data_IF_728539843600
#
_entry.id   IF_728539843600
#
_cell.length_a   1.000
_cell.length_b   1.000
_cell.length_c   1.000
_cell.angle_alpha   90.00
_cell.angle_beta   90.00
_cell.angle_gamma   90.00
#
_symmetry.space_group_name_H-M   'P 1'
#
loop_
_entity.id
_entity.type
_entity.pdbx_description
1 polymer ?
#
# COMPACT_ATOMS: atom_id res chain seq x y z
N UNK A 1 -61.72 17.11 38.17
CA UNK A 1 -60.02 16.70 37.52
C UNK A 1 -59.87 16.91 35.85
N UNK A 2 -58.85 17.58 36.11
CA UNK A 2 -58.57 18.25 34.58
C UNK A 2 -57.80 17.49 33.57
N UNK A 3 -57.89 16.68 32.79
CA UNK A 3 -57.12 15.87 31.78
C UNK A 3 -55.36 16.99 31.21
N UNK A 4 -54.86 16.94 32.02
CA UNK A 4 -53.70 17.95 31.34
C UNK A 4 -53.10 16.91 30.15
N UNK A 5 -53.42 17.49 29.04
CA UNK A 5 -53.09 16.97 27.39
C UNK A 5 -51.53 17.11 27.30
N UNK A 6 -51.02 16.61 27.20
CA UNK A 6 -48.96 17.00 27.06
C UNK A 6 -49.33 16.35 25.00
N UNK A 7 -49.27 17.48 24.52
CA UNK A 7 -49.11 17.79 23.32
C UNK A 7 -47.26 17.34 23.51
N UNK A 8 -46.75 15.91 22.75
CA UNK A 8 -45.25 15.80 22.41
C UNK A 8 -44.98 16.83 21.19
N UNK A 9 -44.77 17.81 21.30
CA UNK A 9 -43.97 18.09 19.91
C UNK A 9 -42.83 17.45 19.55
N UNK A 10 -43.31 16.05 18.36
CA UNK A 10 -42.06 15.74 17.95
C UNK A 10 -41.69 16.92 16.70
N UNK A 11 -40.47 17.79 17.21
CA UNK A 11 -39.69 18.63 16.24
C UNK A 11 -39.20 17.38 15.91
N UNK A 12 -38.93 17.19 14.38
CA UNK A 12 -38.15 16.28 13.78
C UNK A 12 -36.39 16.85 14.24
N UNK A 13 -35.75 16.00 14.92
CA UNK A 13 -34.32 16.09 14.79
C UNK A 13 -33.57 16.27 13.63
N UNK A 14 -33.55 17.53 12.68
CA UNK A 14 -32.84 17.53 11.81
C UNK A 14 -31.23 16.92 12.72
N UNK A 15 -31.28 15.48 11.95
CA UNK A 15 -30.06 15.22 12.28
C UNK A 15 -29.03 16.01 11.45
N UNK A 16 -28.24 17.03 11.68
CA UNK A 16 -27.04 17.35 10.89
C UNK A 16 -26.21 16.08 11.05
N UNK A 17 -25.85 16.03 9.76
CA UNK A 17 -25.05 14.65 9.25
C UNK A 17 -23.66 15.44 9.95
N UNK A 18 -22.99 14.29 10.53
CA UNK A 18 -21.68 14.74 10.89
C UNK A 18 -20.51 15.23 9.86
N UNK A 19 -20.23 16.23 9.97
CA UNK A 19 -18.95 17.13 8.85
C UNK A 19 -18.11 16.24 9.13
N UNK A 20 -17.47 16.03 7.89
CA UNK A 20 -16.35 15.64 7.02
C UNK A 20 -15.20 16.53 7.53
N UNK A 21 -13.92 16.15 8.30
CA UNK A 21 -13.44 16.86 8.70
C UNK A 21 -12.10 16.76 7.21
N UNK A 22 -12.03 18.25 7.18
CA UNK A 22 -11.23 18.27 5.43
C UNK A 22 -10.19 19.42 5.69
N UNK A 23 -8.79 19.34 6.39
CA UNK A 23 -7.32 20.63 6.83
C UNK A 23 -7.39 21.87 5.57
N UNK A 24 -7.42 20.77 4.29
CA UNK A 24 -6.98 21.25 3.21
C UNK A 24 -7.80 22.42 2.59
N UNK A 25 -7.67 23.33 2.39
CA UNK A 25 -8.58 24.34 1.81
C UNK A 25 -9.42 24.62 0.42
N UNK A 26 -7.70 23.93 -0.53
CA UNK A 26 -8.16 23.44 -1.57
C UNK A 26 -8.58 22.38 -2.12
N UNK A 27 -8.03 21.06 -1.21
CA UNK A 27 -9.36 20.04 -1.18
C UNK A 27 -10.70 20.41 -0.94
N UNK A 28 -10.70 21.27 0.19
CA UNK A 28 -12.24 20.88 0.81
C UNK A 28 -13.52 22.22 -0.24
N UNK A 29 -12.45 22.94 -1.35
CA UNK A 29 -13.48 24.06 -1.81
C UNK A 29 -13.42 22.79 -3.42
N UNK A 30 -12.83 22.43 -3.38
CA UNK A 30 -12.82 21.64 -4.84
C UNK A 30 -14.17 20.64 -4.41
N UNK A 31 -14.40 20.04 -3.41
CA UNK A 31 -15.18 19.02 -3.07
C UNK A 31 -16.48 19.62 -2.74
N UNK A 32 -16.47 21.10 -2.52
CA UNK A 32 -17.75 22.02 -1.95
C UNK A 32 -18.52 22.61 -3.44
N UNK A 33 -17.59 22.61 -4.30
CA UNK A 33 -18.17 22.45 -6.10
C UNK A 33 -18.39 21.75 -6.49
N UNK A 34 -18.54 20.36 -6.11
CA UNK A 34 -19.32 19.23 -6.83
C UNK A 34 -20.55 19.19 -6.34
N UNK A 35 -21.38 19.54 -6.96
CA UNK A 35 -22.86 19.14 -6.83
C UNK A 35 -23.47 18.06 -6.51
N UNK A 36 -22.61 16.70 -6.93
CA UNK A 36 -22.75 15.37 -6.49
C UNK A 36 -21.59 15.13 -5.35
N UNK A 37 -21.27 15.69 -4.49
CA UNK A 37 -20.88 15.32 -3.57
C UNK A 37 -21.62 16.48 -2.43
N UNK A 38 -21.15 17.63 -2.77
CA UNK A 38 -22.50 18.58 -1.83
C UNK A 38 -23.86 18.59 -2.21
N UNK A 39 -24.63 17.98 -1.69
CA UNK A 39 -26.17 17.16 -2.08
C UNK A 39 -26.52 19.07 -1.46
N UNK A 40 -26.15 19.44 -0.70
CA UNK A 40 -27.20 20.20 -0.08
C UNK A 40 -26.94 21.32 0.00
N UNK A 41 -25.82 21.79 -0.69
CA UNK A 41 -24.82 23.52 -1.28
C UNK A 41 -24.70 24.44 -0.44
N UNK A 42 -24.53 23.47 0.38
CA UNK A 42 -24.08 24.25 1.64
C UNK A 42 -21.90 24.10 1.68
N UNK A 43 -21.73 24.74 3.06
CA UNK A 43 -20.12 24.85 2.67
C UNK A 43 -19.14 23.18 3.49
N UNK A 44 -19.92 22.98 4.00
CA UNK A 44 -19.56 22.06 4.30
C UNK A 44 -19.42 20.33 3.62
N UNK A 45 -18.94 19.44 4.07
CA UNK A 45 -19.24 17.82 3.38
C UNK A 45 -19.72 17.10 4.40
N UNK A 46 -20.84 16.46 4.18
CA UNK A 46 -21.29 15.77 5.38
C UNK A 46 -20.80 14.17 5.56
N UNK A 47 -20.36 12.95 6.15
CA UNK A 47 -20.48 11.59 6.04
C UNK A 47 -21.37 11.63 5.24
N UNK A 48 -22.52 10.93 5.08
CA UNK A 48 -23.40 10.52 4.63
C UNK A 48 -23.02 10.98 2.97
N UNK A 49 -22.87 12.04 2.22
CA UNK A 49 -22.76 12.85 1.18
C UNK A 49 -21.38 12.06 0.74
N UNK A 50 -20.26 12.00 1.57
CA UNK A 50 -19.05 11.50 0.79
C UNK A 50 -18.98 10.37 0.79
N UNK A 51 -19.95 9.58 2.01
CA UNK A 51 -20.08 7.88 1.48
C UNK A 51 -21.06 7.38 0.75
N UNK A 52 -21.80 7.99 0.12
CA UNK A 52 -23.04 8.06 -0.64
C UNK A 52 -22.03 8.21 -2.43
N UNK A 53 -21.19 8.77 -2.44
CA UNK A 53 -20.28 9.12 -3.73
C UNK A 53 -19.12 8.16 -4.32
N UNK A 54 -19.75 7.42 -4.99
CA UNK A 54 -19.43 5.89 -6.00
C UNK A 54 -18.53 6.47 -7.16
N UNK A 55 -18.01 8.10 -7.47
CA UNK A 55 -18.46 8.39 -8.89
C UNK A 55 -16.33 8.46 -8.49
N UNK A 56 -16.20 9.18 -9.88
CA UNK A 56 -14.40 9.67 -9.81
C UNK A 56 -13.79 10.92 -9.39
N UNK A 57 -13.10 11.03 -8.63
CA UNK A 57 -12.69 12.12 -7.78
C UNK A 57 -11.71 12.58 -8.65
N UNK A 58 -11.25 13.50 -9.35
CA UNK A 58 -10.14 14.36 -9.95
C UNK A 58 -9.68 15.30 -9.27
N UNK A 59 -8.59 15.32 -8.50
CA UNK A 59 -7.76 16.76 -7.94
C UNK A 59 -6.61 16.83 -8.23
N UNK A 60 -6.10 17.21 -9.63
CA UNK A 60 -4.52 16.87 -10.39
C UNK A 60 -4.54 18.48 -10.19
N UNK A 61 -3.17 18.61 -10.26
CA UNK A 61 -2.49 20.21 -9.85
C UNK A 61 -3.51 21.50 -9.33
N UNK A 62 -4.10 20.89 -7.97
CA UNK A 62 -4.32 21.91 -7.14
C UNK A 62 -3.79 22.50 -5.86
N UNK A 63 -2.46 22.20 -6.00
CA UNK A 63 -1.97 22.05 -4.56
C UNK A 63 -2.01 22.01 -3.24
N UNK A 64 -3.02 20.80 -3.45
CA UNK A 64 -3.15 20.04 -2.10
C UNK A 64 -2.12 19.46 -1.56
N UNK A 65 -2.41 19.80 -0.36
CA UNK A 65 -0.97 18.91 0.44
C UNK A 65 -1.35 18.23 1.81
N UNK A 66 -2.82 18.17 2.38
CA UNK A 66 -3.48 17.06 2.80
C UNK A 66 -4.81 16.93 2.20
N UNK A 67 -4.65 15.44 2.20
CA UNK A 67 -5.81 14.77 1.45
C UNK A 67 -7.28 14.19 3.36
N UNK A 68 -6.48 14.43 3.98
CA UNK A 68 -7.49 14.15 5.17
C UNK A 68 -8.84 14.89 5.22
N UNK A 69 -9.38 13.46 5.11
CA UNK A 69 -11.03 13.50 4.54
C UNK A 69 -11.40 12.54 3.48
N UNK A 70 -10.57 12.20 3.07
CA UNK A 70 -10.66 10.97 1.84
C UNK A 70 -11.42 9.89 2.47
N UNK A 71 -11.12 9.39 3.53
CA UNK A 71 -11.12 8.21 4.12
C UNK A 71 -13.01 8.18 4.48
N UNK A 72 -13.37 9.29 4.34
CA UNK A 72 -14.75 9.15 4.50
C UNK A 72 -15.59 8.39 3.14
N UNK A 73 -14.95 8.95 2.11
CA UNK A 73 -15.60 8.54 0.65
C UNK A 73 -15.65 7.10 0.42
N UNK A 74 -15.92 5.96 0.99
CA UNK A 74 -15.83 4.37 1.17
C UNK A 74 -16.27 4.09 -0.26
N UNK A 75 -17.00 4.63 -0.98
CA UNK A 75 -17.59 4.00 -2.07
C UNK A 75 -17.01 4.74 -3.36
N UNK A 76 -15.73 5.36 -3.06
CA UNK A 76 -15.17 6.04 -4.20
C UNK A 76 -14.45 4.95 -4.81
N UNK A 77 -14.43 5.01 -6.01
CA UNK A 77 -13.77 4.04 -7.56
C UNK A 77 -13.10 4.18 -7.99
N UNK A 78 -12.56 5.73 -7.94
CA UNK A 78 -11.58 6.23 -8.83
C UNK A 78 -10.81 7.59 -8.17
N UNK A 79 -9.34 7.66 -7.85
CA UNK A 79 -8.92 8.50 -7.27
C UNK A 79 -7.75 9.25 -8.45
N UNK A 80 -8.04 10.66 -8.42
CA UNK A 80 -6.62 10.91 -9.08
C UNK A 80 -6.09 12.44 -8.23
N UNK A 81 -5.24 12.54 -7.42
CA UNK A 81 -4.67 13.32 -6.97
C UNK A 81 -3.29 13.63 -7.56
N UNK A 82 -3.15 13.62 -8.42
CA UNK A 82 -1.49 13.41 -9.22
C UNK A 82 -0.84 15.10 -9.26
N UNK A 83 0.19 15.51 -9.49
CA UNK A 83 0.67 17.14 -9.59
C UNK A 83 -0.22 17.53 -8.24
N UNK A 84 0.45 17.05 -7.12
CA UNK A 84 0.25 17.82 -5.58
C UNK A 84 1.26 17.88 -5.18
N UNK A 85 1.33 18.63 -3.36
CA UNK A 85 2.27 18.49 -2.74
C UNK A 85 2.07 17.56 -1.59
N UNK A 86 1.07 16.18 -1.55
CA UNK A 86 0.83 15.40 -0.51
C UNK A 86 2.37 14.54 -0.20
N UNK A 87 2.70 14.68 1.05
CA UNK A 87 4.13 14.14 1.91
C UNK A 87 3.25 12.83 2.46
N UNK A 88 1.91 12.79 2.79
CA UNK A 88 1.14 11.03 2.93
C UNK A 88 0.12 11.10 1.98
N UNK A 89 -0.23 9.54 2.62
CA UNK A 89 -1.68 9.51 1.38
C UNK A 89 -2.51 8.38 2.56
N UNK A 90 -3.26 8.17 2.60
CA UNK A 90 -3.92 7.46 3.32
C UNK A 90 -5.42 6.72 2.88
N UNK A 91 -5.19 5.62 1.92
CA UNK A 91 -6.60 5.50 1.20
C UNK A 91 -7.23 4.01 1.83
N UNK A 92 -6.80 3.89 3.14
CA UNK A 92 -6.96 2.80 3.89
C UNK A 92 -8.35 2.33 3.64
N UNK A 93 -9.62 3.13 4.30
CA UNK A 93 -10.74 2.87 3.92
C UNK A 93 -11.59 3.16 2.49
N UNK A 94 -10.84 3.54 1.61
CA UNK A 94 -11.41 3.55 0.52
C UNK A 94 -11.37 2.21 -0.48
N UNK A 95 -11.66 1.07 0.08
CA UNK A 95 -11.82 -0.12 -0.33
C UNK A 95 -12.34 -0.58 -1.26
N UNK A 96 -13.03 0.39 -2.57
CA UNK A 96 -13.91 0.13 -3.41
C UNK A 96 -13.11 0.78 -4.33
N UNK A 97 -11.95 1.31 -3.96
CA UNK A 97 -10.66 1.73 -5.17
C UNK A 97 -10.52 0.80 -6.15
N UNK A 98 -10.54 0.82 -7.73
CA UNK A 98 -9.88 0.28 -8.96
C UNK A 98 -9.14 0.83 -9.70
N UNK A 99 -8.78 2.19 -9.44
CA UNK A 99 -8.15 3.04 -9.91
C UNK A 99 -7.45 3.84 -9.00
N UNK A 100 -5.86 4.50 -8.33
CA UNK A 100 -5.43 5.22 -8.02
C UNK A 100 -4.23 6.19 -8.99
N UNK A 101 -4.78 7.50 -8.79
CA UNK A 101 -3.27 8.04 -9.26
C UNK A 101 -2.86 8.89 -8.47
N UNK A 102 -1.71 8.88 -7.96
CA UNK A 102 -1.21 9.95 -7.30
C UNK A 102 0.84 10.11 -7.40
N UNK A 103 0.51 9.83 -9.02
CA UNK A 103 1.99 10.07 -9.59
C UNK A 103 2.14 12.22 -9.23
N UNK A 104 3.43 12.47 -9.42
CA UNK A 104 4.04 13.53 -8.90
C UNK A 104 3.69 13.87 -7.69
N UNK A 105 3.91 13.94 -6.73
CA UNK A 105 3.70 14.15 -5.42
C UNK A 105 5.21 13.75 -4.61
N UNK A 106 5.08 14.14 -3.45
CA UNK A 106 6.29 13.95 -2.59
C UNK A 106 6.08 12.95 -1.71
N UNK A 107 5.33 11.73 -1.57
CA UNK A 107 5.14 10.51 -1.36
C UNK A 107 6.32 9.48 -0.74
N UNK A 108 6.53 9.42 0.63
CA UNK A 108 7.75 8.60 0.78
C UNK A 108 7.16 7.33 1.22
N UNK A 109 6.05 7.44 1.53
CA UNK A 109 5.31 5.33 1.53
C UNK A 109 4.47 5.64 0.59
N UNK A 110 3.23 4.16 0.89
CA UNK A 110 2.14 4.51 0.14
C UNK A 110 2.05 2.90 0.61
N UNK A 111 0.66 2.91 1.43
CA UNK A 111 -0.25 1.57 2.22
C UNK A 111 -1.02 1.46 0.99
N UNK A 112 -1.50 0.61 0.34
CA UNK A 112 -2.47 -0.21 -0.32
C UNK A 112 -3.32 -1.52 -0.38
N UNK A 113 -2.70 -1.54 0.58
CA UNK A 113 -3.38 -3.42 1.23
C UNK A 113 -4.64 -3.67 1.07
N UNK A 114 -5.32 -2.82 1.73
CA UNK A 114 -6.81 -2.62 1.48
C UNK A 114 -7.50 -2.54 0.69
N UNK A 115 -7.18 -1.91 -0.71
CA UNK A 115 -7.30 -1.73 -1.80
C UNK A 115 -7.41 -2.88 -2.90
N UNK A 116 -7.89 -4.08 -2.59
CA UNK A 116 -8.06 -5.41 -3.11
C UNK A 116 -8.68 -5.26 -4.10
N UNK A 117 -9.43 -4.10 -4.14
CA UNK A 117 -9.90 -4.24 -6.14
C UNK A 117 -9.02 -3.54 -7.03
N UNK A 118 -7.95 -2.84 -6.49
CA UNK A 118 -7.38 -1.79 -7.45
C UNK A 118 -6.66 -2.93 -8.43
N UNK A 119 -7.18 -2.13 -9.74
CA UNK A 119 -6.77 -2.90 -11.18
C UNK A 119 -5.71 -2.04 -11.75
N UNK A 120 -5.60 -0.83 -11.53
CA UNK A 120 -4.74 0.47 -12.28
C UNK A 120 -3.80 1.34 -10.43
N UNK A 121 -2.71 0.78 -10.54
CA UNK A 121 -1.69 1.95 -9.64
C UNK A 121 -1.07 2.60 -10.56
N UNK A 122 -0.89 4.06 -10.20
CA UNK A 122 0.27 4.98 -10.89
C UNK A 122 0.34 6.06 -9.75
N UNK A 123 2.00 5.78 -9.20
CA UNK A 123 2.55 6.40 -8.39
C UNK A 123 3.87 6.80 -8.76
N UNK A 124 4.26 7.43 -10.18
CA UNK A 124 5.32 7.55 -10.82
C UNK A 124 5.81 9.33 -10.29
N UNK A 125 7.30 9.71 -9.98
CA UNK A 125 7.39 10.77 -9.86
C UNK A 125 6.98 10.75 -7.87
N UNK A 126 7.73 9.96 -7.42
CA UNK A 126 7.58 9.99 -5.64
C UNK A 126 8.65 10.04 -5.02
N UNK A 127 8.41 9.63 -3.50
CA UNK A 127 9.74 9.25 -2.98
C UNK A 127 9.88 8.18 -2.50
N UNK A 128 9.35 7.12 -2.85
CA UNK A 128 9.22 5.41 -2.48
C UNK A 128 10.32 4.49 -1.87
N UNK A 129 10.54 3.95 -1.44
CA UNK A 129 11.33 3.26 -0.78
C UNK A 129 11.55 2.07 -1.15
N UNK A 130 9.82 1.63 -0.76
CA UNK A 130 9.45 0.08 -1.05
C UNK A 130 8.21 0.43 -1.68
N UNK A 131 7.57 -0.48 -2.04
CA UNK A 131 5.93 -0.80 -2.51
C UNK A 131 5.60 -2.28 -2.41
N UNK A 132 4.58 -2.53 -1.53
CA UNK A 132 3.82 -3.69 -1.24
C UNK A 132 2.65 -3.72 -2.21
N UNK A 133 2.64 -4.57 -3.02
CA UNK A 133 1.25 -4.66 -3.85
C UNK A 133 0.49 -6.33 -3.64
N UNK A 134 1.33 -7.29 -2.76
CA UNK A 134 0.90 -8.51 -2.69
C UNK A 134 -0.42 -8.75 -2.50
N UNK A 135 -1.46 -7.91 -1.83
CA UNK A 135 -2.60 -7.88 -1.31
C UNK A 135 -3.64 -7.23 -2.45
N UNK A 136 -2.84 -6.74 -3.71
CA UNK A 136 -3.69 -5.86 -4.89
C UNK A 136 -3.72 -7.55 -5.82
N UNK A 137 -4.44 -8.53 -5.78
CA UNK A 137 -4.24 -9.48 -6.85
C UNK A 137 -5.27 -8.92 -8.33
N UNK A 138 -6.10 -8.16 -7.92
CA UNK A 138 -6.72 -8.01 -9.59
C UNK A 138 -6.20 -6.36 -10.05
N UNK A 139 -4.32 -6.34 -9.92
CA UNK A 139 -3.99 -4.98 -10.58
C UNK A 139 -3.32 -5.72 -11.67
N UNK A 140 -3.93 -4.87 -12.53
CA UNK A 140 -3.61 -5.31 -13.99
C UNK A 140 -2.58 -4.06 -14.72
N UNK A 141 -2.31 -3.33 -14.18
CA UNK A 141 -1.24 -1.93 -14.67
C UNK A 141 -0.48 -1.22 -13.24
N UNK A 142 0.35 -1.22 -13.29
CA UNK A 142 1.29 -0.99 -12.40
C UNK A 142 2.38 0.20 -12.94
N UNK A 143 2.06 1.59 -12.68
CA UNK A 143 3.20 2.46 -12.71
C UNK A 143 3.97 3.40 -11.56
N UNK A 144 5.45 3.01 -11.12
CA UNK A 144 6.12 3.24 -10.07
C UNK A 144 7.26 3.81 -10.56
N UNK A 145 7.58 4.22 -11.94
CA UNK A 145 8.53 5.19 -12.18
C UNK A 145 9.09 6.44 -11.43
N UNK A 146 10.12 6.97 -11.70
CA UNK A 146 11.27 7.69 -11.09
C UNK A 146 10.43 7.34 -9.35
N UNK A 147 11.11 6.60 -8.49
CA UNK A 147 11.38 6.23 -7.25
C UNK A 147 12.39 6.09 -6.48
N UNK A 148 12.45 5.65 -5.38
CA UNK A 148 13.50 5.21 -5.00
C UNK A 148 13.30 3.17 -4.12
N UNK A 149 12.49 2.59 -5.07
CA UNK A 149 12.44 1.67 -5.50
C UNK A 149 14.18 0.62 -4.86
N UNK A 150 14.17 -0.56 -3.97
CA UNK A 150 15.21 -1.26 -4.27
C UNK A 150 15.25 -2.36 -4.58
N UNK A 151 14.03 -2.92 -4.06
CA UNK A 151 13.30 -4.18 -4.79
C UNK A 151 11.68 -3.71 -4.76
N UNK A 152 11.20 -4.90 -5.60
CA UNK A 152 9.84 -5.03 -6.24
C UNK A 152 9.45 -6.32 -6.53
N UNK A 153 8.13 -6.90 -5.75
CA UNK A 153 7.95 -8.36 -6.16
C UNK A 153 6.04 -8.22 -6.28
N UNK A 154 6.02 -8.70 -7.67
CA UNK A 154 4.90 -8.68 -7.98
C UNK A 154 4.65 -10.14 -8.69
N UNK A 155 4.76 -10.98 -8.27
CA UNK A 155 4.41 -12.53 -8.19
C UNK A 155 3.06 -12.71 -7.64
N UNK A 156 2.36 -11.89 -6.81
CA UNK A 156 0.98 -12.27 -6.39
C UNK A 156 0.48 -11.63 -7.25
N UNK A 157 0.87 -11.00 -8.73
CA UNK A 157 -0.36 -9.93 -8.97
C UNK A 157 0.04 -10.31 -10.47
N UNK A 158 -1.22 -11.71 -10.14
CA UNK A 158 -1.28 -12.67 -11.41
C UNK A 158 -2.43 -11.87 -12.71
N UNK A 159 -2.97 -10.95 -12.63
CA UNK A 159 -4.04 -10.37 -13.39
C UNK A 159 -3.12 -9.34 -14.24
N UNK A 160 -1.35 -8.79 -13.70
CA UNK A 160 -0.70 -7.87 -13.94
C UNK A 160 -0.03 -8.06 -15.76
N UNK A 161 -0.61 -7.20 -16.56
CA UNK A 161 -0.67 -7.11 -17.92
C UNK A 161 0.30 -5.19 -18.09
N UNK A 162 0.92 -5.01 -17.37
CA UNK A 162 1.72 -3.82 -17.56
C UNK A 162 2.39 -3.39 -16.23
N UNK A 163 4.30 -3.36 -16.72
CA UNK A 163 4.58 -3.10 -15.66
C UNK A 163 5.51 -1.86 -15.74
N UNK A 164 5.63 -0.38 -15.66
CA UNK A 164 6.65 0.09 -15.53
C UNK A 164 7.46 0.97 -14.47
N UNK A 165 8.53 0.24 -14.31
CA UNK A 165 9.56 0.39 -12.74
C UNK A 165 10.57 1.23 -12.90
N UNK A 166 11.06 1.74 -13.79
CA UNK A 166 12.41 2.10 -14.43
C UNK A 166 12.47 3.58 -13.87
N UNK A 167 13.90 4.19 -13.88
CA UNK A 167 13.81 5.10 -13.04
C UNK A 167 13.96 4.96 -11.48
N UNK A 168 14.57 3.44 -11.17
CA UNK A 168 14.68 3.43 -9.43
C UNK A 168 16.10 2.85 -9.25
N UNK A 169 15.85 2.38 -7.63
CA UNK A 169 17.38 1.49 -7.41
C UNK A 169 17.20 0.18 -7.03
N UNK A 170 16.34 -0.79 -8.39
CA UNK A 170 16.34 -1.74 -7.64
C UNK A 170 17.66 -2.71 -8.12
N UNK A 171 17.48 -3.30 -6.93
CA UNK A 171 18.28 -4.68 -7.11
C UNK A 171 18.13 -6.09 -6.90
N UNK A 172 17.00 -6.31 -6.99
CA UNK A 172 15.62 -7.04 -7.51
C UNK A 172 14.29 -6.90 -7.15
N UNK A 173 13.72 -7.70 -8.74
CA UNK A 173 12.90 -7.49 -9.54
C UNK A 173 12.32 -8.73 -9.89
N UNK A 174 11.03 -9.46 -9.05
CA UNK A 174 10.35 -10.36 -9.31
C UNK A 174 9.05 -10.54 -10.08
N UNK A 175 8.81 -11.08 -11.31
CA UNK A 175 7.83 -10.54 -12.21
C UNK A 175 7.02 -12.35 -12.61
N UNK A 176 7.86 -13.20 -11.83
CA UNK A 176 7.36 -14.66 -12.09
C UNK A 176 6.10 -14.80 -11.49
N UNK A 177 4.71 -14.12 -12.37
CA UNK A 177 3.14 -14.66 -11.43
C UNK A 177 2.60 -15.12 -12.65
N UNK A 178 2.86 -16.17 -13.57
CA UNK A 178 2.33 -17.08 -14.35
C UNK A 178 1.74 -15.81 -15.62
N UNK A 179 1.90 -14.72 -15.29
CA UNK A 179 1.21 -13.98 -16.87
C UNK A 179 2.10 -13.48 -17.87
N UNK A 180 3.45 -13.21 -17.78
CA UNK A 180 4.42 -12.83 -18.77
C UNK A 180 3.82 -12.82 -19.89
N UNK A 181 3.26 -13.52 -20.07
CA UNK A 181 2.91 -13.84 -21.82
C UNK A 181 2.43 -12.11 -22.43
N UNK A 182 1.28 -11.93 -21.10
CA UNK A 182 0.42 -11.32 -21.83
C UNK A 182 0.48 -9.46 -22.18
N UNK A 183 1.87 -9.41 -21.52
CA UNK A 183 2.84 -8.30 -21.86
C UNK A 183 3.49 -8.30 -23.13
N UNK A 184 3.18 -9.00 -24.15
CA UNK A 184 3.83 -9.04 -25.33
C UNK A 184 3.94 -7.52 -26.09
N UNK A 185 3.70 -6.62 -25.51
CA UNK A 185 4.02 -5.31 -26.34
C UNK A 185 5.36 -4.32 -25.16
N UNK A 186 6.52 -4.25 -25.82
CA UNK A 186 7.74 -3.46 -25.86
C UNK A 186 7.06 -2.53 -24.79
N UNK A 187 5.84 -1.76 -24.61
CA UNK A 187 5.82 -0.70 -23.60
C UNK A 187 5.14 -1.45 -22.48
N UNK A 188 4.92 -2.43 -22.35
CA UNK A 188 4.05 -2.76 -21.14
C UNK A 188 5.08 -3.38 -20.15
N UNK A 189 6.44 -3.73 -20.76
CA UNK A 189 7.38 -3.66 -19.67
C UNK A 189 8.31 -2.74 -19.75
N UNK A 190 8.83 -2.25 -18.55
CA UNK A 190 10.48 -1.08 -19.10
C UNK A 190 10.81 -1.12 -17.32
N UNK A 191 11.99 -1.59 -17.59
CA UNK A 191 12.77 -1.58 -15.80
C UNK A 191 13.87 -1.16 -15.67
N UNK A 192 14.35 -0.37 -17.27
CA UNK A 192 15.80 0.22 -17.54
C UNK A 192 16.00 1.60 -16.34
N UNK A 193 17.67 1.71 -16.15
CA UNK A 193 17.68 3.02 -15.27
C UNK A 193 17.30 2.03 -14.10
N UNK A 194 17.87 1.07 -13.72
CA UNK A 194 17.86 0.53 -12.40
C UNK A 194 19.25 0.00 -12.57
N UNK A 195 20.47 0.83 -12.10
CA UNK A 195 21.54 0.39 -12.59
C UNK A 195 22.15 -1.03 -11.62
N UNK A 196 21.90 -1.30 -10.66
CA UNK A 196 22.23 -2.40 -10.01
C UNK A 196 21.43 -3.21 -9.75
N UNK A 197 20.40 -3.29 -10.95
CA UNK A 197 19.46 -4.84 -11.22
C UNK A 197 20.31 -5.68 -12.09
N UNK A 198 20.99 -6.77 -11.97
CA UNK A 198 21.67 -7.46 -12.47
C UNK A 198 20.68 -9.05 -12.78
N UNK A 199 19.77 -9.53 -12.60
CA UNK A 199 18.63 -10.18 -12.59
C UNK A 199 17.53 -9.64 -12.76
N UNK A 200 16.37 -10.38 -13.26
CA UNK A 200 15.05 -10.55 -12.82
C UNK A 200 14.28 -11.32 -13.20
N UNK A 201 13.35 -11.98 -12.33
CA UNK A 201 12.87 -13.34 -12.26
C UNK A 201 11.54 -12.92 -13.05
N UNK A 202 11.55 -14.51 -13.95
CA UNK A 202 9.83 -14.61 -14.93
C UNK A 202 9.66 -16.06 -14.91
N UNK A 203 8.39 -15.88 -15.42
CA UNK A 203 8.03 -17.26 -16.12
C UNK A 203 8.89 -18.26 -17.06
N UNK A 204 9.25 -17.18 -18.04
CA UNK A 204 9.88 -17.56 -19.20
C UNK A 204 10.85 -16.69 -19.59
N UNK A 205 12.28 -17.38 -19.73
CA UNK A 205 13.15 -16.75 -20.06
C UNK A 205 13.60 -16.19 -21.49
N UNK A 206 12.80 -17.50 -22.13
CA UNK A 206 12.97 -17.51 -23.39
C UNK A 206 12.11 -16.50 -24.31
N UNK A 207 10.42 -16.36 -23.58
CA UNK A 207 9.76 -14.98 -24.16
C UNK A 207 10.60 -13.73 -23.18
N UNK A 208 10.84 -13.41 -22.00
CA UNK A 208 10.91 -12.47 -21.42
C UNK A 208 12.36 -12.08 -22.29
N UNK A 209 12.97 -12.61 -22.47
CA UNK A 209 14.61 -12.03 -23.44
C UNK A 209 13.95 -12.09 -25.00
N UNK A 210 12.89 -12.36 -25.76
CA UNK A 210 12.12 -11.97 -26.81
C UNK A 210 11.62 -10.54 -27.10
N UNK A 211 11.10 -10.49 -26.04
CA UNK A 211 10.10 -9.36 -25.89
C UNK A 211 10.20 -8.24 -24.96
N UNK A 212 10.91 -8.63 -23.89
CA UNK A 212 11.14 -6.89 -22.70
C UNK A 212 12.83 -6.47 -23.44
N UNK A 213 12.78 -5.88 -23.98
CA UNK A 213 14.55 -5.09 -25.14
C UNK A 213 14.39 -3.85 -23.30
N UNK A 214 13.32 -3.28 -23.32
CA UNK A 214 13.42 -2.00 -21.75
C UNK A 214 14.29 -2.40 -20.94
N UNK A 215 15.34 -2.81 -20.71
CA UNK A 215 16.05 -2.91 -19.23
C UNK A 215 17.58 -2.82 -19.45
N UNK A 216 18.29 -2.29 -18.34
CA UNK A 216 19.49 -2.18 -18.82
C UNK A 216 20.07 -3.20 -19.30
N UNK A 217 21.52 -3.00 -19.48
CA UNK A 217 22.84 -3.85 -20.41
C UNK A 217 23.20 -5.01 -19.34
N UNK A 218 22.96 -4.71 -18.45
CA UNK A 218 24.15 -5.44 -16.98
C UNK A 218 22.50 -6.53 -16.76
N UNK A 219 21.28 -6.55 -17.27
CA UNK A 219 20.60 -6.94 -16.42
C UNK A 219 19.77 -8.31 -17.51
N UNK A 220 19.41 -9.23 -17.11
CA UNK A 220 19.18 -10.42 -17.27
C UNK A 220 17.78 -11.24 -16.92
N UNK A 221 17.25 -12.21 -17.60
CA UNK A 221 16.61 -12.77 -16.88
C UNK A 221 16.52 -14.40 -16.29
N UNK A 222 16.20 -14.84 -15.51
CA UNK A 222 16.05 -16.11 -15.00
C UNK A 222 15.08 -16.64 -14.37
N UNK A 223 14.44 -17.26 -14.25
CA UNK A 223 13.61 -18.42 -13.46
C UNK A 223 13.47 -18.44 -12.26
N UNK A 224 14.51 -18.46 -11.61
CA UNK A 224 15.21 -18.22 -10.52
C UNK A 224 16.78 -17.49 -10.23
N UNK A 225 16.43 -16.55 -9.57
CA UNK A 225 17.70 -14.99 -9.65
C UNK A 225 18.14 -15.48 -8.24
N UNK A 226 17.41 -16.63 -7.46
CA UNK A 226 18.35 -16.45 -6.26
C UNK A 226 18.24 -15.50 -5.01
N UNK A 227 17.32 -14.72 -5.00
CA UNK A 227 16.81 -13.20 -4.75
C UNK A 227 15.80 -13.68 -4.20
N UNK A 228 15.27 -13.45 -2.45
CA UNK A 228 14.18 -13.22 -2.16
C UNK A 228 13.79 -11.04 -2.52
N UNK A 229 12.94 -10.82 -3.36
CA UNK A 229 12.52 -9.57 -3.18
C UNK A 229 11.31 -9.55 -2.37
N UNK A 230 10.79 -10.31 -1.82
CA UNK A 230 9.76 -10.32 -0.97
C UNK A 230 10.18 -8.76 -0.24
N UNK A 231 9.60 -7.44 0.28
CA UNK A 231 9.50 -7.00 1.05
C UNK A 231 9.40 -7.14 2.61
N UNK A 232 10.01 -7.86 2.87
CA UNK A 232 9.77 -8.52 4.18
C UNK A 232 10.35 -7.18 5.12
N UNK A 233 9.12 -6.32 5.00
CA UNK A 233 9.35 -4.97 6.08
C UNK A 233 10.04 -5.57 7.26
N UNK A 234 11.04 -4.98 8.43
CA UNK A 234 11.83 -5.24 9.20
C UNK A 234 12.89 -6.49 9.03
N UNK A 235 14.05 -5.39 9.39
CA UNK A 235 15.05 -6.56 9.61
C UNK A 235 15.04 -6.98 10.76
N UNK A 236 14.66 -8.17 10.51
CA UNK A 236 15.13 -9.55 11.12
C UNK A 236 15.88 -10.19 10.06
N UNK A 237 17.23 -9.60 10.16
CA UNK A 237 18.17 -10.24 9.55
C UNK A 237 17.95 -11.82 10.48
N UNK A 238 17.58 -12.83 9.92
CA UNK A 238 17.54 -13.83 10.68
C UNK A 238 18.84 -14.50 9.96
N UNK A 239 20.04 -13.60 10.60
CA UNK A 239 21.21 -14.42 10.60
C UNK A 239 20.21 -15.93 10.87
N UNK A 240 20.84 -17.08 10.09
CA UNK A 240 20.87 -18.15 10.27
C UNK A 240 22.13 -18.42 10.55
N UNK A 241 23.03 -17.97 11.47
CA UNK A 241 23.62 -18.62 12.67
C UNK A 241 22.13 -19.04 13.52
N UNK A 242 22.49 -20.93 12.93
CA UNK A 242 22.02 -21.82 14.04
C UNK A 242 22.28 -21.31 15.75
N UNK A 243 21.86 -20.48 16.30
CA UNK A 243 22.16 -19.88 17.73
C UNK A 243 21.50 -21.46 18.41
N UNK A 244 22.11 -22.24 18.77
CA UNK A 244 22.08 -22.79 20.00
C UNK A 244 21.94 -22.81 21.70
N UNK A 245 20.57 -23.20 21.83
CA UNK A 245 20.30 -23.02 23.32
C UNK A 245 20.68 -23.51 23.87
N UNK A 246 21.36 -22.86 24.90
CA UNK A 246 22.41 -23.05 26.01
C UNK A 246 22.33 -23.36 27.30
N UNK A 247 20.93 -22.54 27.53
CA UNK A 247 20.95 -22.35 29.03
C UNK A 247 19.27 -21.63 29.40
N UNK A 248 18.68 -22.59 29.75
CA UNK A 248 17.50 -21.16 30.30
C UNK A 248 17.28 -21.07 31.88
N UNK A 249 16.89 -19.99 31.76
CA UNK A 249 16.99 -18.73 33.27
C UNK A 249 15.91 -18.92 34.00
N UNK A 250 15.66 -18.70 34.81
CA UNK A 250 14.36 -17.28 35.44
C UNK A 250 14.40 -16.26 35.76
N UNK A 251 13.51 -15.07 35.84
CA UNK A 251 14.09 -13.96 35.63
C UNK A 251 14.41 -13.07 36.83
N UNK A 252 14.82 -14.71 37.56
CA UNK A 252 16.18 -13.90 39.01
C UNK A 252 17.52 -14.50 38.28
N UNK A 253 17.64 -15.13 36.65
CA UNK A 253 18.85 -15.28 36.58
C UNK A 253 19.31 -16.88 37.06
N UNK A 254 18.50 -17.39 37.69
CA UNK A 254 18.58 -19.03 38.34
C UNK A 254 18.78 -20.08 37.07
N UNK A 255 19.26 -21.19 36.83
CA UNK A 255 18.85 -22.35 35.91
C UNK A 255 17.98 -22.71 36.34
N UNK A 256 16.80 -23.11 35.22
CA UNK A 256 15.91 -24.04 35.82
C UNK A 256 15.48 -24.79 34.00
N UNK A 257 14.46 -25.65 34.05
CA UNK A 257 14.30 -25.87 32.89
C UNK A 257 12.65 -25.31 32.17
N UNK A 258 12.81 -25.56 31.28
CA UNK A 258 11.39 -25.01 30.29
C UNK A 258 10.21 -25.00 31.00
N UNK A 259 9.39 -24.22 31.73
CA UNK A 259 8.11 -24.39 31.99
C UNK A 259 6.79 -23.41 31.27
N UNK A 260 6.17 -23.70 30.65
CA UNK A 260 5.09 -23.21 30.43
C UNK A 260 4.32 -22.39 30.80
N UNK A 261 3.54 -20.96 30.37
CA UNK A 261 3.19 -19.70 31.48
C UNK A 261 4.07 -19.52 32.10
N UNK A 262 5.13 -19.23 32.26
CA UNK A 262 6.23 -18.75 33.05
C UNK A 262 7.41 -17.78 32.26
N UNK A 263 7.21 -16.39 32.34
CA UNK A 263 8.27 -16.10 31.57
C UNK A 263 10.27 -16.24 31.81
N UNK A 264 10.84 -16.68 31.16
CA UNK A 264 12.03 -17.01 31.08
C UNK A 264 13.13 -16.34 30.16
N UNK A 265 14.02 -16.58 30.31
CA UNK A 265 15.31 -16.09 29.32
C UNK A 265 16.09 -17.83 29.17
N UNK A 266 16.17 -17.56 27.77
CA UNK A 266 16.82 -18.24 26.86
C UNK A 266 18.37 -17.68 26.56
N UNK A 267 19.20 -18.20 26.74
CA UNK A 267 20.33 -17.83 26.69
C UNK A 267 20.95 -18.48 25.43
N UNK A 268 21.76 -18.07 24.76
CA UNK A 268 22.52 -18.90 23.40
C UNK A 268 24.33 -18.67 23.47
N UNK A 269 24.48 -19.80 22.78
CA UNK A 269 26.16 -19.69 22.71
C UNK A 269 26.74 -18.93 22.02
N UNK A 270 26.05 -17.89 21.11
CA UNK A 270 27.25 -16.36 21.03
C UNK A 270 26.83 -15.63 21.98
N UNK A 271 26.13 -16.20 23.28
CA UNK A 271 26.19 -15.04 24.41
C UNK A 271 24.55 -14.10 24.68
N UNK A 272 24.05 -14.40 23.25
CA UNK A 272 22.87 -13.20 23.30
C UNK A 272 21.50 -13.98 24.29
N UNK A 273 20.95 -13.46 24.68
CA UNK A 273 19.32 -13.70 25.74
C UNK A 273 18.03 -13.48 24.67
N UNK A 274 17.05 -13.72 24.68
CA UNK A 274 15.96 -13.56 24.62
C UNK A 274 14.81 -13.62 26.30
N UNK A 275 13.64 -13.20 26.40
CA UNK A 275 12.64 -13.67 26.97
C UNK A 275 11.52 -13.94 26.02
N UNK A 276 11.22 -14.94 26.96
CA UNK A 276 10.48 -16.22 26.29
C UNK A 276 9.11 -16.03 26.99
N UNK A 277 7.75 -16.27 26.42
CA UNK A 277 6.75 -16.22 27.36
C UNK A 277 5.77 -17.02 26.20
N UNK A 278 5.81 -18.36 26.72
CA UNK A 278 5.05 -19.78 26.00
C UNK A 278 3.99 -20.04 26.70
N UNK A 279 2.73 -19.88 26.13
CA UNK A 279 1.35 -19.91 26.70
C UNK A 279 1.07 -21.60 26.17
N UNK A 280 0.79 -22.78 26.66
CA UNK A 280 -0.03 -23.77 26.31
C UNK A 280 -1.26 -23.53 26.82
N UNK A 281 -2.06 -23.63 25.80
CA UNK A 281 -3.63 -23.98 25.49
C UNK A 281 -3.89 -25.69 25.92
#
# INVERSE_FOLDING_TARGET
>A
MKKLLIILLCFPFIGFGQNVYIPDANFKALLVAVSQINTNDDTEIQVSEASAYDGILVLNDENISDLTGIEAFTALTFLVCSYNLLTSLDVSQNTALTTLDCRYNQLTSLDVSQNTALGTLQCPGNQLTSLDVSQNIALESLWCVSNQLTSLDVSQNTALNELLCHYNQLTCLNVANGNNINMNYSFQFWAANNPNLTCIEVDNVAFSTANWTNIDPQTSFSEDCNNDCSTSTVGITELTSSKTLIQILDLMGRKTTFKPNTPLIYVYDDGSTEKVFSVEY
#
